data_IF_492371459082
#
_entry.id   IF_492371459082
#
_cell.length_a   1.000
_cell.length_b   1.000
_cell.length_c   1.000
_cell.angle_alpha   90.00
_cell.angle_beta   90.00
_cell.angle_gamma   90.00
#
_symmetry.space_group_name_H-M   'P 1'
#
loop_
_entity.id
_entity.type
_entity.pdbx_description
1 polymer ?
#
# COMPACT_ATOMS: atom_id res chain seq x y z
N UNK A 1 -25.40 47.42 -14.26
CA UNK A 1 -24.63 46.56 -14.27
C UNK A 1 -24.96 45.62 -13.09
N UNK A 2 -25.35 44.24 -13.60
CA UNK A 2 -26.56 43.08 -12.14
C UNK A 2 -25.19 42.43 -12.23
N UNK A 3 -24.63 42.02 -10.80
CA UNK A 3 -23.51 40.91 -10.06
C UNK A 3 -24.37 39.81 -9.75
N UNK A 4 -24.48 38.58 -10.90
CA UNK A 4 -25.14 37.37 -10.55
C UNK A 4 -24.51 36.40 -9.24
N UNK A 5 -23.69 37.14 -8.55
CA UNK A 5 -22.78 36.48 -7.46
C UNK A 5 -22.93 35.90 -6.32
N UNK A 6 -24.17 36.42 -6.00
CA UNK A 6 -24.11 36.41 -4.11
C UNK A 6 -25.50 35.50 -4.39
N UNK A 7 -26.27 34.81 -4.91
CA UNK A 7 -27.14 34.13 -4.87
C UNK A 7 -26.94 32.87 -4.59
N UNK A 8 -25.48 31.84 -5.18
CA UNK A 8 -25.24 30.63 -5.45
C UNK A 8 -24.53 30.18 -3.55
N UNK A 9 -24.15 31.38 -2.93
CA UNK A 9 -23.28 31.71 -2.23
C UNK A 9 -23.64 31.36 -0.75
N UNK A 10 -25.13 31.79 -0.92
CA UNK A 10 -26.31 31.46 0.06
C UNK A 10 -27.17 30.12 0.10
N UNK A 11 -27.38 29.87 -0.97
CA UNK A 11 -27.83 28.43 -0.99
C UNK A 11 -27.20 27.42 -0.56
N UNK A 12 -25.58 27.55 -0.41
CA UNK A 12 -24.89 26.05 -0.06
C UNK A 12 -24.26 25.90 1.42
N UNK A 13 -24.78 28.05 2.09
CA UNK A 13 -24.65 28.00 3.57
C UNK A 13 -25.58 27.66 4.46
N UNK A 14 -27.15 27.50 3.43
CA UNK A 14 -28.58 26.80 4.23
C UNK A 14 -28.06 25.24 4.25
N UNK A 15 -28.05 24.47 3.41
CA UNK A 15 -28.00 23.20 3.10
C UNK A 15 -26.40 22.72 4.48
N UNK A 16 -25.79 23.28 4.40
CA UNK A 16 -24.24 22.92 5.38
C UNK A 16 -24.97 23.59 6.44
N UNK A 17 -25.63 24.59 6.99
CA UNK A 17 -26.07 25.05 8.42
C UNK A 17 -27.16 23.67 8.88
N UNK A 18 -28.32 23.36 7.99
CA UNK A 18 -29.07 22.26 8.36
C UNK A 18 -28.54 20.62 8.64
N UNK A 19 -27.54 20.29 7.55
CA UNK A 19 -26.59 19.04 8.28
C UNK A 19 -25.99 19.08 9.22
N UNK A 20 -25.15 20.83 9.61
CA UNK A 20 -24.71 20.54 10.91
C UNK A 20 -25.59 20.45 12.00
N UNK A 21 -26.76 20.67 12.25
CA UNK A 21 -27.54 21.17 13.04
C UNK A 21 -28.73 19.68 13.17
N UNK A 22 -28.55 18.97 12.78
CA UNK A 22 -29.47 17.28 12.13
C UNK A 22 -28.05 16.58 12.83
N UNK A 23 -26.97 16.49 13.08
CA UNK A 23 -25.71 15.72 13.15
C UNK A 23 -25.43 15.99 14.52
N UNK A 24 -25.45 17.18 14.85
CA UNK A 24 -25.17 17.28 16.70
C UNK A 24 -26.77 17.30 17.72
N UNK A 25 -28.06 17.05 16.61
CA UNK A 25 -29.00 16.54 17.51
C UNK A 25 -28.84 14.85 18.08
N UNK A 26 -28.56 14.52 18.57
CA UNK A 26 -27.96 13.14 19.09
C UNK A 26 -29.36 12.43 19.02
N UNK A 27 -28.78 11.07 17.98
CA UNK A 27 -29.04 9.63 18.27
C UNK A 27 -30.79 9.45 17.99
N UNK A 28 -31.22 10.09 17.17
CA UNK A 28 -32.78 9.38 17.35
C UNK A 28 -32.55 9.01 15.16
N UNK A 29 -33.37 7.74 15.30
CA UNK A 29 -33.41 6.95 14.21
C UNK A 29 -33.84 7.97 13.07
N UNK A 30 -35.14 8.70 13.58
CA UNK A 30 -35.66 9.48 12.45
C UNK A 30 -34.92 10.80 12.03
N UNK A 31 -34.02 11.50 12.78
CA UNK A 31 -33.14 12.65 12.03
C UNK A 31 -32.33 11.93 11.08
N UNK A 32 -31.77 10.49 11.26
CA UNK A 32 -30.72 10.10 9.98
C UNK A 32 -31.45 9.96 8.77
N UNK A 33 -33.03 9.38 9.18
CA UNK A 33 -34.06 9.42 7.71
C UNK A 33 -34.51 10.92 6.88
N UNK A 34 -34.50 11.89 7.90
CA UNK A 34 -34.80 13.17 7.58
C UNK A 34 -33.59 13.36 6.68
N UNK A 35 -32.58 13.25 6.95
CA UNK A 35 -31.43 14.08 6.09
C UNK A 35 -31.21 12.81 4.80
N UNK A 36 -31.60 12.10 4.58
CA UNK A 36 -31.19 10.88 3.97
C UNK A 36 -32.34 11.52 2.38
N UNK A 37 -33.63 12.13 2.93
CA UNK A 37 -34.35 12.43 2.29
C UNK A 37 -34.30 13.95 1.24
N UNK A 38 -32.99 14.55 1.73
CA UNK A 38 -32.72 16.46 1.52
C UNK A 38 -31.22 16.20 0.87
N UNK A 39 -30.68 15.34 0.90
CA UNK A 39 -28.99 15.35 0.14
C UNK A 39 -29.54 15.27 -1.05
N UNK A 40 -29.93 15.18 -2.01
CA UNK A 40 -29.85 14.63 -3.70
C UNK A 40 -28.56 14.51 -4.13
N UNK A 41 -27.58 15.79 -3.64
CA UNK A 41 -26.52 15.99 -4.59
C UNK A 41 -25.49 15.55 -4.27
N UNK A 42 -25.11 14.29 -3.50
CA UNK A 42 -23.65 13.83 -3.01
C UNK A 42 -24.20 12.37 -3.06
N UNK A 43 -24.05 11.06 -3.92
CA UNK A 43 -24.62 10.07 -3.99
C UNK A 43 -24.21 9.54 -2.78
N UNK A 44 -23.73 9.88 -1.54
CA UNK A 44 -23.99 9.30 -0.10
C UNK A 44 -24.98 9.46 0.88
N UNK A 45 -25.67 8.58 1.35
CA UNK A 45 -27.05 8.62 2.13
C UNK A 45 -25.83 7.83 3.56
N UNK A 46 -26.01 9.06 4.51
CA UNK A 46 -25.64 8.47 5.41
C UNK A 46 -26.73 7.36 6.11
N UNK A 47 -27.10 5.75 6.46
CA UNK A 47 -27.79 4.80 6.28
C UNK A 47 -27.86 4.84 8.16
N UNK A 48 -26.95 5.87 8.88
CA UNK A 48 -27.29 5.07 10.66
C UNK A 48 -25.95 5.70 10.69
N UNK A 49 -26.14 6.38 11.73
CA UNK A 49 -24.78 6.30 12.89
C UNK A 49 -25.04 5.64 13.96
N UNK A 50 -24.84 4.39 13.79
CA UNK A 50 -24.79 3.21 14.88
C UNK A 50 -23.93 3.53 16.28
N UNK A 51 -24.58 4.16 17.17
CA UNK A 51 -24.00 4.25 18.00
C UNK A 51 -24.36 3.66 18.80
N UNK A 52 -22.88 2.40 19.08
CA UNK A 52 -23.75 1.22 20.20
C UNK A 52 -23.48 1.17 21.27
N UNK A 53 -23.96 0.89 22.40
CA UNK A 53 -24.17 1.42 23.13
C UNK A 53 -23.39 0.59 24.10
N UNK A 54 -22.70 -0.29 23.35
CA UNK A 54 -21.08 -0.94 23.88
C UNK A 54 -20.30 -0.74 23.25
N UNK A 55 -18.78 -0.23 23.74
CA UNK A 55 -17.88 0.04 23.08
C UNK A 55 -17.50 -0.95 22.24
N UNK A 56 -17.01 -1.37 20.89
CA UNK A 56 -16.84 -2.35 20.19
C UNK A 56 -15.37 -2.03 19.59
N UNK A 57 -14.83 -1.76 20.58
CA UNK A 57 -13.17 -2.04 19.85
C UNK A 57 -12.94 -3.15 18.79
N UNK A 58 -12.90 -2.70 17.51
CA UNK A 58 -12.60 -2.80 16.36
C UNK A 58 -10.55 -3.26 15.94
N UNK A 59 -10.59 -4.03 15.82
CA UNK A 59 -8.93 -4.74 15.89
C UNK A 59 -8.70 -4.90 14.29
N UNK A 60 -7.62 -5.40 14.25
CA UNK A 60 -7.02 -6.12 12.97
C UNK A 60 -7.72 -7.16 12.65
N UNK A 61 -7.82 -8.06 13.96
CA UNK A 61 -8.24 -9.62 14.31
C UNK A 61 -9.39 -9.52 14.06
N UNK A 62 -10.26 -8.43 13.72
CA UNK A 62 -11.80 -8.56 13.41
C UNK A 62 -11.75 -8.24 12.07
N UNK A 63 -10.98 -8.39 11.43
CA UNK A 63 -11.07 -8.54 10.30
C UNK A 63 -10.07 -9.66 9.35
N UNK A 64 -9.42 -10.25 9.81
CA UNK A 64 -8.60 -11.11 9.55
C UNK A 64 -8.12 -12.15 10.78
N UNK A 65 -8.74 -13.50 9.89
CA UNK A 65 -8.18 -14.89 10.97
C UNK A 65 -7.01 -15.09 10.47
N UNK A 66 -5.94 -14.39 11.27
CA UNK A 66 -4.67 -14.63 11.10
C UNK A 66 -4.15 -15.97 11.02
N UNK A 67 -4.51 -17.03 11.81
CA UNK A 67 -4.43 -18.10 12.18
C UNK A 67 -4.89 -18.83 13.14
N UNK A 68 -5.87 -18.52 13.58
CA UNK A 68 -6.84 -19.01 14.60
C UNK A 68 -6.08 -19.35 16.34
N UNK A 69 -4.96 -18.48 16.23
CA UNK A 69 -4.49 -18.33 17.41
C UNK A 69 -5.09 -16.71 18.08
N UNK A 70 -5.27 -15.84 17.33
CA UNK A 70 -5.55 -14.32 17.95
C UNK A 70 -4.08 -13.71 18.37
N UNK A 71 -2.90 -13.91 17.74
CA UNK A 71 -2.02 -13.00 18.34
C UNK A 71 -1.42 -12.22 17.15
N UNK A 72 -2.17 -11.39 16.59
CA UNK A 72 -1.28 -10.45 15.75
C UNK A 72 0.09 -9.80 16.50
N UNK A 73 0.80 -10.51 16.39
CA UNK A 73 2.08 -9.28 17.14
C UNK A 73 2.63 -8.11 16.10
N UNK A 74 2.50 -8.29 14.85
CA UNK A 74 2.72 -7.36 13.58
C UNK A 74 1.39 -6.62 12.68
N UNK A 75 2.14 -6.09 12.33
CA UNK A 75 0.98 -4.93 11.37
C UNK A 75 -0.05 -4.18 11.65
N UNK A 76 -1.25 -3.94 10.88
CA UNK A 76 -1.86 -2.62 11.44
C UNK A 76 -2.84 -2.90 12.39
N UNK A 77 -2.56 -2.17 13.41
CA UNK A 77 -2.96 -1.65 14.75
C UNK A 77 -4.33 -0.97 14.74
N UNK A 78 -5.42 -1.20 14.84
CA UNK A 78 -7.05 -0.69 14.81
C UNK A 78 -7.75 -0.62 15.86
N UNK A 79 -8.20 0.59 16.98
CA UNK A 79 -8.79 0.77 18.05
C UNK A 79 -9.96 2.14 17.56
N UNK A 80 -10.90 1.26 17.34
CA UNK A 80 -12.22 2.53 17.74
C UNK A 80 -13.41 2.11 18.07
N UNK A 81 -13.34 3.17 18.54
CA UNK A 81 -15.46 2.67 19.76
C UNK A 81 -16.36 3.17 19.13
N UNK A 82 -16.13 3.47 18.30
CA UNK A 82 -17.57 3.84 17.31
C UNK A 82 -17.35 3.69 15.89
N UNK A 83 -18.43 2.96 15.11
CA UNK A 83 -18.32 2.82 13.48
C UNK A 83 -19.94 3.82 12.76
N UNK A 84 -19.27 4.55 11.83
CA UNK A 84 -20.34 5.43 11.01
C UNK A 84 -20.20 4.48 9.67
N UNK A 85 -21.53 3.50 9.35
CA UNK A 85 -21.90 3.03 7.94
C UNK A 85 -22.96 4.06 7.10
N UNK A 86 -21.40 4.32 6.15
CA UNK A 86 -22.56 5.05 4.76
C UNK A 86 -22.30 3.84 3.48
N UNK A 87 -23.69 4.31 2.41
CA UNK A 87 -23.84 3.19 1.79
C UNK A 87 -23.68 4.63 0.31
N UNK A 88 -22.61 4.05 -0.34
CA UNK A 88 -23.09 5.17 -2.19
C UNK A 88 -24.44 4.72 -2.62
N UNK A 89 -24.26 5.62 -3.56
CA UNK A 89 -25.89 5.80 -4.20
C UNK A 89 -25.54 6.48 -5.73
N UNK A 90 -25.86 6.24 -6.70
CA UNK A 90 -25.54 6.56 -7.69
C UNK A 90 -24.47 6.51 -8.41
N UNK A 91 -23.63 5.01 -8.05
CA UNK A 91 -22.61 4.25 -9.16
C UNK A 91 -23.61 3.77 -10.36
N UNK A 92 -22.95 3.91 -11.33
CA UNK A 92 -23.59 3.11 -12.61
C UNK A 92 -22.65 1.98 -13.47
N UNK A 93 -22.88 1.01 -13.43
CA UNK A 93 -22.59 -0.13 -14.39
C UNK A 93 -22.85 0.48 -15.79
N UNK A 94 -21.27 -0.42 -16.71
CA UNK A 94 -21.21 0.35 -18.24
C UNK A 94 -20.84 1.46 -18.46
N UNK A 95 -20.05 1.13 -19.21
CA UNK A 95 -19.18 1.78 -20.69
C UNK A 95 -19.75 3.23 -20.46
N UNK A 96 -18.55 4.43 -20.16
CA UNK A 96 -18.86 5.74 -20.31
C UNK A 96 -19.28 6.43 -19.29
N UNK A 97 -19.17 6.04 -17.94
CA UNK A 97 -19.82 5.72 -17.04
C UNK A 97 -19.05 6.36 -15.60
N UNK A 98 -17.16 6.23 -16.11
CA UNK A 98 -15.86 6.11 -15.30
C UNK A 98 -15.83 7.92 -14.69
N UNK A 99 -15.87 8.58 -15.13
CA UNK A 99 -15.97 10.26 -14.90
C UNK A 99 -16.97 9.97 -13.64
N UNK A 100 -18.73 9.88 -13.87
CA UNK A 100 -19.74 9.86 -13.11
C UNK A 100 -19.05 9.29 -11.99
N UNK A 101 -18.88 8.13 -11.87
CA UNK A 101 -18.65 7.26 -10.84
C UNK A 101 -16.86 7.86 -10.11
N UNK A 102 -16.24 8.50 -10.61
CA UNK A 102 -15.37 9.26 -9.66
C UNK A 102 -15.90 10.37 -8.89
N UNK A 103 -16.34 10.87 -9.58
CA UNK A 103 -16.99 12.04 -8.32
C UNK A 103 -18.17 11.22 -7.78
N UNK A 104 -18.91 10.54 -7.60
CA UNK A 104 -19.54 9.99 -6.71
C UNK A 104 -18.29 9.44 -5.78
N UNK A 105 -17.77 8.28 -5.99
CA UNK A 105 -16.58 8.00 -4.94
C UNK A 105 -15.93 9.01 -4.16
N UNK A 106 -15.39 10.00 -5.09
CA UNK A 106 -14.58 11.04 -4.60
C UNK A 106 -15.79 12.32 -3.51
N UNK A 107 -16.56 12.62 -3.75
CA UNK A 107 -17.63 13.01 -3.02
C UNK A 107 -18.01 12.32 -1.71
N UNK A 108 -17.77 10.54 -1.57
CA UNK A 108 -18.43 10.01 -0.21
C UNK A 108 -17.28 10.17 0.51
N UNK A 109 -16.26 9.76 -0.33
CA UNK A 109 -14.65 10.34 0.34
C UNK A 109 -14.41 11.68 1.22
N UNK A 110 -14.40 12.67 0.49
CA UNK A 110 -14.49 13.62 1.02
C UNK A 110 -15.37 14.04 2.22
N UNK A 111 -16.46 13.94 2.12
CA UNK A 111 -17.10 13.46 3.18
C UNK A 111 -16.81 12.76 4.24
N UNK A 112 -16.61 12.05 4.46
CA UNK A 112 -15.43 11.71 5.44
C UNK A 112 -14.33 12.21 5.57
N UNK A 113 -13.65 12.45 4.74
CA UNK A 113 -12.36 13.78 5.36
C UNK A 113 -13.01 15.25 6.32
N UNK A 114 -14.25 15.55 5.63
CA UNK A 114 -15.10 17.02 6.56
C UNK A 114 -15.04 16.50 7.76
N UNK A 115 -15.52 15.04 8.30
CA UNK A 115 -15.50 14.35 9.85
C UNK A 115 -14.64 14.20 10.24
N UNK A 116 -13.20 14.15 9.65
CA UNK A 116 -12.48 13.58 10.41
C UNK A 116 -11.13 14.67 10.34
N UNK A 117 -11.48 15.66 9.84
CA UNK A 117 -10.83 16.96 9.67
C UNK A 117 -11.51 18.08 10.79
N UNK A 118 -13.07 18.40 10.49
CA UNK A 118 -13.44 19.69 10.79
C UNK A 118 -14.23 19.19 12.55
N UNK A 119 -14.71 18.08 12.27
CA UNK A 119 -14.89 17.68 13.69
C UNK A 119 -14.13 16.27 13.99
N UNK A 120 -12.92 16.52 14.13
CA UNK A 120 -11.93 15.67 14.68
C UNK A 120 -11.86 15.66 16.35
N UNK A 121 -12.02 16.08 17.11
CA UNK A 121 -12.71 15.84 18.57
C UNK A 121 -13.40 15.05 18.98
N UNK A 122 -14.50 15.07 17.93
CA UNK A 122 -15.96 14.37 18.05
C UNK A 122 -15.53 13.10 17.32
N UNK A 123 -14.68 13.06 16.23
CA UNK A 123 -14.78 11.71 15.78
C UNK A 123 -13.35 10.88 15.75
N UNK A 124 -12.31 11.41 16.31
CA UNK A 124 -11.21 10.74 16.36
C UNK A 124 -10.92 9.28 16.83
N UNK A 125 -12.15 8.65 17.49
CA UNK A 125 -12.35 7.33 17.51
C UNK A 125 -13.33 6.52 16.63
N UNK A 126 -13.96 7.36 15.64
CA UNK A 126 -14.90 6.44 14.68
C UNK A 126 -14.44 6.12 13.72
N UNK A 127 -14.40 4.94 13.17
CA UNK A 127 -14.00 4.55 11.57
C UNK A 127 -15.55 5.05 11.23
N UNK A 128 -14.93 5.37 9.80
CA UNK A 128 -16.24 5.21 8.66
C UNK A 128 -16.33 4.40 7.64
N UNK A 129 -17.25 3.50 7.83
CA UNK A 129 -17.38 2.32 6.87
C UNK A 129 -18.15 2.89 5.54
N UNK A 130 -17.35 2.91 4.33
CA UNK A 130 -18.33 3.08 3.03
C UNK A 130 -18.57 2.07 2.59
N UNK A 131 -19.80 1.63 2.64
CA UNK A 131 -20.00 0.19 1.79
C UNK A 131 -20.46 0.53 0.36
N UNK A 132 -20.57 -0.11 -0.80
CA UNK A 132 -20.07 -0.07 -2.20
C UNK A 132 -21.61 -0.56 -2.67
N UNK A 133 -22.20 -0.73 -3.18
CA UNK A 133 -22.95 -1.59 -3.87
C UNK A 133 -22.30 -2.87 -4.91
N UNK A 134 -22.75 -3.84 -4.72
CA UNK A 134 -21.78 -5.12 -5.56
C UNK A 134 -22.33 -4.36 -7.20
N UNK A 135 -21.03 -4.81 -8.32
CA UNK A 135 -21.10 -4.44 -9.51
C UNK A 135 -19.84 -4.08 -10.06
N UNK A 136 -19.90 -4.00 -11.80
CA UNK A 136 -19.05 -3.00 -12.13
C UNK A 136 -18.70 -2.21 -12.46
N UNK A 137 -17.93 -0.88 -11.87
CA UNK A 137 -17.90 0.27 -11.87
C UNK A 137 -16.81 0.57 -12.46
N UNK A 138 -16.96 1.19 -13.91
CA UNK A 138 -15.65 2.46 -14.71
C UNK A 138 -14.97 3.64 -13.23
N UNK A 139 -13.95 3.53 -13.55
CA UNK A 139 -13.50 4.60 -12.79
C UNK A 139 -12.49 5.55 -14.11
N UNK A 140 -12.97 6.98 -14.16
CA UNK A 140 -12.19 7.99 -15.01
C UNK A 140 -12.11 9.31 -14.34
N UNK A 141 -10.80 9.54 -13.15
CA UNK A 141 -10.41 10.14 -12.64
C UNK A 141 -9.39 10.98 -14.05
N UNK A 142 -9.47 11.07 -15.32
CA UNK A 142 -8.58 12.12 -15.97
C UNK A 142 -7.36 12.13 -15.10
N UNK A 143 -6.43 11.36 -14.85
CA UNK A 143 -5.00 11.57 -14.04
C UNK A 143 -5.61 11.19 -12.23
N UNK A 144 -6.63 11.44 -11.74
CA UNK A 144 -6.42 11.65 -10.35
C UNK A 144 -7.09 10.55 -9.71
N UNK A 145 -6.07 10.39 -8.87
CA UNK A 145 -6.24 9.04 -8.37
C UNK A 145 -7.93 9.51 -7.06
N UNK A 146 -8.19 8.33 -6.47
CA UNK A 146 -9.39 8.51 -5.61
C UNK A 146 -8.62 8.78 -4.44
N UNK A 147 -8.70 10.05 -3.37
CA UNK A 147 -8.20 10.04 -2.42
C UNK A 147 -9.08 9.26 -1.34
N UNK A 148 -8.38 8.73 -0.52
CA UNK A 148 -8.67 8.20 0.82
C UNK A 148 -8.65 8.50 1.45
N UNK A 149 -8.90 8.78 2.42
CA UNK A 149 -9.08 9.92 3.92
C UNK A 149 -8.96 9.26 5.14
N UNK A 150 -8.65 10.11 6.32
CA UNK A 150 -8.60 8.98 8.15
C UNK A 150 -9.88 8.51 8.38
N UNK A 151 -9.55 7.61 9.23
CA UNK A 151 -10.62 6.53 9.24
C UNK A 151 -11.57 6.00 8.40
N UNK A 152 -11.13 5.52 7.37
CA UNK A 152 -12.06 5.08 6.41
C UNK A 152 -11.41 3.50 6.17
N UNK A 153 -13.05 3.16 6.11
CA UNK A 153 -12.95 1.55 5.78
C UNK A 153 -13.69 1.43 4.35
N UNK A 154 -13.29 1.22 3.54
CA UNK A 154 -13.60 0.80 2.39
C UNK A 154 -14.37 -0.31 1.84
N UNK A 155 -15.34 -0.80 2.01
CA UNK A 155 -15.92 -2.17 2.14
C UNK A 155 -16.81 -2.23 0.27
N UNK A 156 -15.84 -3.38 0.11
CA UNK A 156 -15.98 -3.54 -1.48
C UNK A 156 -16.67 -5.33 -2.11
N UNK A 157 -17.34 -5.49 -0.97
CA UNK A 157 -17.52 -7.18 -1.17
C UNK A 157 -18.49 -7.12 -3.00
N UNK A 158 -18.25 -7.97 -3.88
CA UNK A 158 -18.60 -8.31 -5.27
C UNK A 158 -18.59 -7.20 -5.86
N UNK A 159 -17.29 -6.32 -5.70
CA UNK A 159 -17.56 -4.56 -5.99
C UNK A 159 -16.21 -4.97 -7.24
N UNK A 160 -16.10 -4.49 -8.49
CA UNK A 160 -14.98 -4.22 -9.17
C UNK A 160 -14.78 -2.67 -9.68
N UNK A 161 -13.74 -2.25 -9.72
CA UNK A 161 -13.27 -1.04 -9.88
C UNK A 161 -12.55 -0.64 -10.53
N UNK A 162 -12.58 -0.33 -11.96
CA UNK A 162 -12.06 -0.57 -13.35
C UNK A 162 -11.78 0.69 -14.00
N UNK A 163 -10.30 0.72 -13.60
CA UNK A 163 -9.54 1.64 -14.62
C UNK A 163 -10.18 2.18 -16.01
N UNK A 164 -10.79 3.11 -16.52
CA UNK A 164 -11.49 3.45 -17.72
C UNK A 164 -10.84 4.52 -18.85
N UNK A 165 -10.21 5.60 -17.83
CA UNK A 165 -8.86 6.41 -18.44
C UNK A 165 -7.62 5.69 -18.92
N UNK A 166 -6.94 6.65 -20.00
CA UNK A 166 -5.53 5.82 -20.56
C UNK A 166 -4.37 6.37 -19.23
N UNK A 167 -4.87 7.97 -18.62
CA UNK A 167 -3.91 8.63 -17.54
C UNK A 167 -3.06 7.33 -16.55
N UNK A 168 -1.47 7.66 -16.51
CA UNK A 168 -0.88 7.13 -16.14
C UNK A 168 -0.75 7.32 -14.27
N UNK A 169 -1.95 6.99 -14.04
CA UNK A 169 -2.05 7.36 -12.13
C UNK A 169 -2.67 6.42 -11.82
N UNK A 170 -2.50 6.13 -10.71
CA UNK A 170 -3.36 5.49 -9.33
C UNK A 170 -4.48 5.22 -9.40
N UNK A 171 -5.11 4.66 -8.84
CA UNK A 171 -6.74 4.18 -8.81
C UNK A 171 -7.36 4.44 -7.27
N UNK A 172 -6.17 4.43 -6.38
CA UNK A 172 -6.20 5.08 -5.35
C UNK A 172 -5.31 5.51 -4.43
N UNK A 173 -5.03 6.66 -3.46
CA UNK A 173 -4.06 6.84 -2.76
C UNK A 173 -4.34 7.70 -1.18
N UNK A 174 -3.57 7.61 -0.18
CA UNK A 174 -4.04 8.48 0.84
C UNK A 174 -3.64 10.05 1.01
N UNK A 175 -2.49 10.16 -0.13
CA UNK A 175 -2.72 11.62 0.08
C UNK A 175 -3.01 12.73 -0.94
N UNK A 176 -3.82 13.50 -1.06
CA UNK A 176 -4.28 14.37 -1.80
C UNK A 176 -3.42 14.61 -2.58
N UNK A 177 -3.69 15.09 -4.15
CA UNK A 177 -2.12 15.57 -4.36
C UNK A 177 -1.64 16.71 -4.43
N UNK A 178 -0.60 17.26 -4.64
CA UNK A 178 0.43 18.68 -3.40
C UNK A 178 0.61 18.53 -2.18
N UNK A 179 -0.13 17.68 -1.77
CA UNK A 179 -0.11 17.84 -0.32
C UNK A 179 1.43 16.95 0.04
N UNK A 180 2.32 17.57 1.40
CA UNK A 180 2.80 17.46 2.16
C UNK A 180 2.92 16.84 3.81
N UNK A 181 3.56 15.57 3.48
CA UNK A 181 3.82 15.11 5.10
C UNK A 181 5.13 14.69 5.63
N UNK A 182 5.41 14.09 6.46
CA UNK A 182 6.37 13.91 6.98
C UNK A 182 6.65 12.82 8.06
N UNK A 183 7.23 11.51 8.34
CA UNK A 183 6.89 10.62 9.06
C UNK A 183 5.97 10.10 8.67
N UNK A 184 5.05 9.67 9.92
CA UNK A 184 3.94 8.88 9.08
C UNK A 184 2.34 9.79 9.92
N UNK A 185 2.48 11.00 8.84
CA UNK A 185 1.73 12.09 9.81
C UNK A 185 0.19 12.07 8.82
N UNK A 186 0.31 11.80 7.04
CA UNK A 186 -0.84 11.70 6.43
C UNK A 186 -2.02 10.63 6.98
N UNK A 187 -3.05 10.33 6.21
CA UNK A 187 -4.00 9.78 6.47
C UNK A 187 -4.04 8.36 6.43
N UNK A 188 -4.32 8.02 8.01
CA UNK A 188 -3.84 6.50 8.17
C UNK A 188 -5.25 6.15 8.63
N UNK A 189 -4.87 4.77 9.54
CA UNK A 189 -6.30 4.25 9.89
C UNK A 189 -6.96 3.46 8.62
N UNK A 190 -6.54 3.15 7.85
CA UNK A 190 -7.31 2.63 6.23
C UNK A 190 -7.41 1.45 6.23
N UNK A 191 -8.62 1.01 6.19
CA UNK A 191 -9.45 -0.40 6.01
C UNK A 191 -9.74 -0.63 4.31
N UNK A 192 -9.51 -2.13 3.65
CA UNK A 192 -9.76 -1.72 2.09
C UNK A 192 -10.14 -3.26 2.45
N UNK A 193 -11.75 -4.06 2.53
CA UNK A 193 -11.95 -4.92 2.48
C UNK A 193 -12.81 -4.92 1.55
N UNK A 194 -12.52 -6.88 0.64
CA UNK A 194 -12.88 -7.49 -0.72
C UNK A 194 -12.75 -6.42 -1.83
N UNK A 195 -13.65 -7.21 -3.05
CA UNK A 195 -13.58 -6.39 -4.43
C UNK A 195 -11.94 -6.44 -4.94
N UNK A 196 -12.58 -5.91 -5.96
CA UNK A 196 -11.71 -6.01 -6.96
C UNK A 196 -11.35 -4.25 -7.97
N UNK A 197 -9.76 -4.21 -7.32
CA UNK A 197 -9.14 -3.41 -8.49
C UNK A 197 -8.33 -3.15 -9.79
N UNK A 198 -9.18 -3.25 -10.85
CA UNK A 198 -8.72 -4.21 -12.02
C UNK A 198 -8.35 -2.55 -13.05
N UNK A 199 -6.74 -2.85 -13.67
CA UNK A 199 -6.38 -2.17 -14.59
C UNK A 199 -6.53 -3.10 -15.99
N UNK A 200 -7.31 -3.05 -17.06
CA UNK A 200 -7.24 -3.73 -17.94
C UNK A 200 -6.05 -3.56 -18.90
N UNK A 201 -5.42 -4.34 -18.63
CA UNK A 201 -4.25 -4.44 -19.72
C UNK A 201 -4.12 -4.53 -21.15
N UNK A 202 -5.02 -4.44 -21.48
CA UNK A 202 -5.05 -5.11 -22.96
C UNK A 202 -5.22 -3.18 -23.71
N UNK A 203 -5.71 -1.98 -22.88
CA UNK A 203 -5.67 -1.05 -23.28
C UNK A 203 -4.38 -0.20 -22.97
N UNK A 204 -3.67 -0.82 -22.84
CA UNK A 204 -2.00 -0.46 -22.96
C UNK A 204 -1.07 -1.44 -22.80
N UNK A 205 -1.54 -2.44 -23.94
CA UNK A 205 -0.40 -3.34 -24.97
C UNK A 205 -0.90 -2.64 -26.07
N UNK A 206 0.38 -2.36 -26.90
CA UNK A 206 1.93 -2.33 -26.31
C UNK A 206 1.54 -1.42 -25.70
N UNK A 207 2.55 -1.54 -24.35
CA UNK A 207 2.72 -0.16 -23.25
C UNK A 207 4.25 0.46 -23.68
N UNK A 208 4.56 1.51 -23.41
CA UNK A 208 5.28 2.41 -23.66
C UNK A 208 6.34 2.91 -22.18
N UNK A 209 7.09 3.40 -22.07
CA UNK A 209 8.28 3.78 -20.91
C UNK A 209 7.04 4.65 -20.68
N UNK A 210 6.18 5.43 -20.33
CA UNK A 210 5.57 6.17 -20.39
C UNK A 210 4.85 6.11 -19.38
N UNK A 211 3.97 4.63 -20.06
CA UNK A 211 2.81 3.71 -19.48
C UNK A 211 3.62 3.40 -18.08
N UNK A 212 3.63 4.05 -16.78
CA UNK A 212 4.02 3.97 -15.29
C UNK A 212 3.18 4.44 -14.56
N UNK A 213 2.78 3.00 -13.92
CA UNK A 213 2.03 3.70 -12.46
C UNK A 213 2.12 2.78 -11.38
N UNK A 214 1.35 2.82 -10.02
CA UNK A 214 1.22 2.07 -9.29
C UNK A 214 -0.70 2.19 -9.02
N UNK A 215 -0.97 1.30 -8.63
CA UNK A 215 -2.60 0.73 -8.47
C UNK A 215 -3.37 1.37 -7.00
N UNK A 216 -2.82 0.88 -6.13
CA UNK A 216 -2.69 1.09 -4.77
C UNK A 216 -1.65 2.19 -4.39
N UNK A 217 -1.56 3.39 -3.71
CA UNK A 217 -0.57 3.98 -3.22
C UNK A 217 -0.62 4.30 -1.57
N UNK A 218 -0.23 4.05 -0.93
CA UNK A 218 0.11 4.78 0.15
C UNK A 218 1.32 4.94 0.87
N UNK A 219 1.15 6.51 1.69
CA UNK A 219 2.35 7.23 1.79
C UNK A 219 2.25 7.73 3.30
N UNK A 220 3.27 8.08 4.03
CA UNK A 220 3.37 8.20 5.17
C UNK A 220 2.61 8.45 6.05
N UNK A 221 2.32 7.22 5.80
CA UNK A 221 1.26 6.63 6.89
C UNK A 221 1.04 5.45 7.82
N UNK A 222 0.33 5.04 8.82
CA UNK A 222 0.07 3.75 10.08
C UNK A 222 -1.14 3.85 9.62
N UNK A 223 -1.23 2.14 9.75
CA UNK A 223 -2.33 1.38 9.98
C UNK A 223 -3.07 0.87 8.80
N UNK A 224 -2.40 0.37 7.92
CA UNK A 224 -3.15 0.19 6.86
C UNK A 224 -3.77 -1.11 6.62
N UNK A 225 -4.74 -1.48 6.31
CA UNK A 225 -5.42 -3.15 6.67
C UNK A 225 -5.89 -3.59 5.08
N UNK A 226 -5.71 -4.14 4.41
CA UNK A 226 -6.05 -4.83 2.99
C UNK A 226 -6.46 -6.55 3.42
N UNK A 227 -7.94 -6.72 3.58
CA UNK A 227 -7.69 -7.96 3.75
C UNK A 227 -9.07 -8.18 2.28
N UNK A 228 -8.64 -9.50 1.73
CA UNK A 228 -9.31 -9.91 0.53
C UNK A 228 -9.57 -9.13 -0.76
N UNK A 229 -8.63 -8.26 -0.80
CA UNK A 229 -8.49 -7.64 -2.07
C UNK A 229 -7.50 -8.29 -2.86
N UNK A 230 -8.55 -7.65 -4.29
CA UNK A 230 -7.93 -8.63 -5.09
C UNK A 230 -7.42 -7.11 -6.12
N UNK A 231 -6.40 -7.05 -6.58
CA UNK A 231 -5.13 -6.38 -7.51
C UNK A 231 -5.37 -6.67 -9.00
N UNK A 232 -5.62 -6.45 -9.92
CA UNK A 232 -5.61 -7.13 -11.34
C UNK A 232 -5.18 -5.95 -12.11
N UNK A 233 -3.68 -6.63 -12.94
CA UNK A 233 -3.05 -5.84 -13.78
C UNK A 233 -2.37 -4.20 -13.23
N UNK A 234 -0.99 -3.92 -13.63
CA UNK A 234 -0.40 -3.29 -13.48
C UNK A 234 0.61 -2.77 -14.17
N UNK A 235 0.82 -1.81 -14.66
CA UNK A 235 1.89 -1.33 -15.95
C UNK A 235 3.20 -0.46 -15.35
N UNK A 236 3.80 -1.09 -15.58
CA UNK A 236 5.50 -0.79 -15.48
C UNK A 236 5.81 -0.32 -14.08
N UNK A 237 4.74 -0.37 -13.18
CA UNK A 237 4.84 -0.32 -11.58
C UNK A 237 3.97 -1.07 -10.60
N UNK A 238 3.75 -0.77 -9.45
CA UNK A 238 3.23 -1.77 -8.37
C UNK A 238 1.75 -1.94 -8.22
N UNK A 239 1.18 -2.83 -8.04
CA UNK A 239 -0.13 -3.32 -7.48
C UNK A 239 -0.57 -2.76 -6.21
N UNK A 240 0.60 -2.44 -5.28
CA UNK A 240 0.76 -1.67 -4.13
C UNK A 240 2.05 -0.93 -3.53
N UNK A 241 1.76 -0.20 -3.33
CA UNK A 241 2.92 0.60 -2.93
C UNK A 241 2.92 2.12 -1.84
N UNK A 242 3.64 0.41 -1.13
CA UNK A 242 4.07 1.45 0.68
C UNK A 242 5.31 2.32 0.66
N UNK A 243 4.81 3.57 0.74
CA UNK A 243 6.09 4.76 1.04
C UNK A 243 6.14 5.06 2.04
N UNK A 244 7.03 5.10 3.14
CA UNK A 244 7.12 5.31 4.25
C UNK A 244 5.70 5.19 5.30
N UNK A 245 5.33 3.65 5.37
CA UNK A 245 4.09 3.36 6.29
C UNK A 245 4.14 2.50 7.56
N UNK A 246 3.97 2.72 8.71
CA UNK A 246 3.74 1.80 9.52
C UNK A 246 2.98 1.20 9.69
N UNK A 247 2.98 0.11 10.34
CA UNK A 247 1.88 -0.93 10.43
C UNK A 247 1.11 -1.18 9.45
N UNK A 248 1.42 -1.96 8.40
CA UNK A 248 0.82 -2.28 7.36
C UNK A 248 0.16 -4.28 7.94
N UNK A 249 -1.13 -4.43 7.37
CA UNK A 249 -1.13 -5.61 7.23
C UNK A 249 -1.95 -5.90 5.69
N UNK A 250 -1.63 -6.78 5.04
CA UNK A 250 -2.09 -7.12 3.88
C UNK A 250 -2.55 -9.18 4.16
N UNK A 251 -3.72 -9.62 3.92
CA UNK A 251 -3.96 -10.63 4.63
C UNK A 251 -5.31 -11.34 2.81
N UNK A 252 -5.03 -12.21 2.93
CA UNK A 252 -5.87 -13.09 2.03
C UNK A 252 -6.12 -12.50 0.39
N UNK A 253 -5.44 -11.88 0.24
CA UNK A 253 -5.49 -10.95 -1.02
C UNK A 253 -4.82 -11.41 -2.12
N UNK A 254 -4.82 -10.94 -3.54
CA UNK A 254 -4.43 -11.04 -4.61
C UNK A 254 -4.21 -10.15 -5.60
N UNK A 255 -2.67 -10.70 -6.16
CA UNK A 255 -1.63 -10.05 -7.18
C UNK A 255 -1.91 -10.46 -8.13
N UNK A 256 -2.23 -9.83 -9.03
CA UNK A 256 -2.19 -10.92 -10.73
C UNK A 256 -1.89 -9.94 -11.65
N UNK A 257 -1.41 -10.41 -13.06
CA UNK A 257 -1.40 -9.54 -14.10
C UNK A 257 -0.34 -8.34 -14.19
N UNK A 258 0.76 -8.36 -14.81
CA UNK A 258 1.59 -7.37 -15.09
C UNK A 258 2.46 -7.06 -16.74
N UNK A 259 2.32 -5.66 -17.46
CA UNK A 259 2.68 -5.48 -18.75
C UNK A 259 4.03 -4.41 -18.29
N UNK A 260 4.90 -4.62 -18.58
CA UNK A 260 6.67 -3.97 -18.41
C UNK A 260 6.79 -3.63 -19.95
N UNK A 261 7.71 -3.18 -20.34
CA UNK A 261 8.39 -2.15 -21.71
C UNK A 261 9.38 -2.83 -20.92
N UNK A 262 10.73 -3.93 -21.90
CA UNK A 262 11.62 -3.79 -22.16
C UNK A 262 13.01 -2.33 -22.01
N UNK A 263 13.53 -2.08 -20.86
CA UNK A 263 14.31 -0.78 -20.80
C UNK A 263 15.78 -1.32 -21.39
N UNK A 264 16.40 -0.27 -22.27
CA UNK A 264 17.57 -0.50 -22.70
C UNK A 264 17.62 -1.90 -22.99
N UNK A 265 16.99 -3.16 -23.06
CA UNK A 265 17.25 -4.29 -22.99
C UNK A 265 17.31 -4.71 -21.78
N UNK A 266 16.81 -4.24 -20.95
CA UNK A 266 16.97 -4.96 -19.12
C UNK A 266 15.34 -4.87 -18.93
N UNK A 267 14.96 -5.88 -18.70
CA UNK A 267 13.33 -6.06 -17.85
C UNK A 267 13.63 -4.97 -16.14
N UNK A 268 12.39 -4.30 -16.32
CA UNK A 268 12.58 -3.92 -15.45
C UNK A 268 11.79 -4.59 -14.20
N UNK A 269 12.31 -5.14 -13.47
CA UNK A 269 12.19 -5.92 -12.50
C UNK A 269 11.15 -5.28 -10.95
N UNK A 270 9.73 -5.23 -11.34
CA UNK A 270 8.76 -4.44 -10.78
C UNK A 270 8.17 -5.48 -9.35
N UNK A 271 8.41 -5.10 -8.66
CA UNK A 271 7.50 -5.72 -7.37
C UNK A 271 5.91 -5.52 -7.18
N UNK A 272 5.21 -6.71 -6.61
CA UNK A 272 3.60 -6.16 -7.18
C UNK A 272 3.19 -5.76 -5.67
N UNK A 273 4.04 -5.80 -4.35
CA UNK A 273 3.95 -5.29 -3.12
C UNK A 273 5.40 -4.51 -3.41
N UNK A 274 5.62 -3.48 -3.39
CA UNK A 274 6.33 -2.45 -2.68
C UNK A 274 6.90 -1.88 -1.39
N UNK A 275 7.84 -2.14 -0.80
CA UNK A 275 8.03 -1.58 0.53
C UNK A 275 9.37 -0.52 0.36
N UNK A 276 8.90 0.88 -0.01
CA UNK A 276 9.62 2.16 -0.14
C UNK A 276 10.33 2.67 1.59
N UNK A 277 11.38 3.22 1.02
CA UNK A 277 12.02 4.37 2.01
C UNK A 277 11.45 5.73 0.87
N UNK A 278 11.26 6.40 1.99
CA UNK A 278 10.53 8.07 1.06
C UNK A 278 11.75 9.14 1.42
N UNK A 279 12.81 8.59 0.63
CA UNK A 279 14.08 9.43 0.19
C UNK A 279 14.20 10.83 -0.92
N UNK A 280 13.41 10.52 -2.34
CA UNK A 280 13.33 11.42 -3.05
C UNK A 280 12.38 11.21 -4.31
N UNK A 281 12.02 12.03 -5.13
CA UNK A 281 11.19 12.39 -5.88
C UNK A 281 11.04 11.08 -6.64
N UNK A 282 11.69 10.35 -7.37
CA UNK A 282 12.48 9.26 -8.13
C UNK A 282 11.47 8.15 -7.59
N UNK A 283 12.08 7.62 -6.48
CA UNK A 283 11.78 6.57 -5.69
C UNK A 283 10.00 6.77 -5.46
N UNK A 284 9.59 7.77 -4.40
CA UNK A 284 8.29 8.52 -4.05
C UNK A 284 7.71 9.10 -4.44
N UNK A 285 7.40 9.35 -5.86
CA UNK A 285 7.02 10.46 -6.86
C UNK A 285 5.46 10.47 -6.12
N UNK A 286 5.13 11.68 -5.65
CA UNK A 286 3.84 12.28 -5.08
C UNK A 286 4.06 12.23 -3.92
N UNK A 287 4.46 11.89 -2.95
CA UNK A 287 4.94 11.34 -1.44
C UNK A 287 5.90 12.85 -1.00
N UNK A 288 5.87 13.98 -1.12
CA UNK A 288 6.67 14.74 -0.49
C UNK A 288 6.16 14.83 1.26
N UNK A 289 7.22 15.15 2.19
CA UNK A 289 8.32 15.54 2.20
C UNK A 289 9.02 14.12 2.08
N UNK A 290 10.48 14.58 1.65
CA UNK A 290 11.56 13.23 1.40
C UNK A 290 12.25 13.66 2.70
N UNK A 291 12.45 12.35 3.32
CA UNK A 291 12.60 12.97 4.83
C UNK A 291 12.87 11.53 5.12
N UNK A 292 13.24 10.36 4.49
CA UNK A 292 14.12 9.12 4.61
C UNK A 292 13.13 8.31 5.71
N UNK A 293 11.56 8.50 6.16
CA UNK A 293 10.66 7.57 6.54
C UNK A 293 10.52 6.14 5.78
N UNK A 294 10.52 5.55 6.36
CA UNK A 294 11.14 3.83 6.15
C UNK A 294 9.43 2.92 6.04
N UNK A 295 9.21 2.04 5.48
CA UNK A 295 8.55 1.25 5.29
C UNK A 295 8.86 0.43 6.38
N UNK A 296 7.64 0.31 7.76
CA UNK A 296 8.14 -0.82 8.64
C UNK A 296 6.82 -1.38 9.78
N UNK A 297 7.31 -2.73 9.98
CA UNK A 297 5.93 -3.18 10.66
C UNK A 297 4.52 -3.73 9.69
N UNK A 298 5.26 -4.36 8.91
CA UNK A 298 4.30 -5.02 7.69
C UNK A 298 4.42 -6.56 7.98
N UNK A 299 3.12 -6.88 7.51
CA UNK A 299 2.65 -8.33 7.45
C UNK A 299 1.86 -8.46 6.48
N UNK A 300 2.22 -9.34 5.46
CA UNK A 300 2.10 -10.15 4.43
C UNK A 300 1.62 -11.42 4.40
N UNK A 301 0.49 -11.86 4.64
CA UNK A 301 -0.28 -12.96 4.95
C UNK A 301 -1.36 -13.98 4.17
N UNK A 302 -1.26 -15.16 3.60
CA UNK A 302 -2.29 -15.84 2.81
C UNK A 302 -2.39 -15.29 1.60
N UNK A 303 -1.55 -14.23 1.02
CA UNK A 303 -1.99 -14.25 -0.01
C UNK A 303 -1.48 -14.55 -1.50
N UNK A 304 -2.08 -14.49 -2.81
CA UNK A 304 -1.38 -15.31 -3.63
C UNK A 304 -1.15 -14.12 -5.51
N UNK A 305 0.53 -14.05 -5.09
CA UNK A 305 0.83 -14.00 -6.62
C UNK A 305 0.96 -14.72 -7.64
N UNK A 306 0.31 -14.07 -8.33
CA UNK A 306 0.05 -14.74 -9.92
C UNK A 306 0.52 -13.52 -11.15
N UNK A 307 1.60 -14.44 -12.36
CA UNK A 307 1.88 -13.52 -13.12
C UNK A 307 2.45 -12.45 -13.14
N UNK A 308 3.48 -12.39 -12.23
CA UNK A 308 3.95 -11.14 -12.56
C UNK A 308 5.64 -10.78 -12.58
N UNK A 309 6.17 -9.85 -12.24
CA UNK A 309 7.78 -10.15 -12.75
C UNK A 309 8.37 -10.18 -11.05
N UNK A 310 7.74 -9.74 -9.97
CA UNK A 310 8.06 -9.74 -9.07
C UNK A 310 7.03 -10.06 -7.72
N UNK A 311 6.95 -10.43 -6.90
CA UNK A 311 5.77 -10.68 -5.57
C UNK A 311 6.07 -9.30 -4.38
N UNK A 312 7.24 -9.59 -4.00
CA UNK A 312 7.13 -8.67 -2.63
C UNK A 312 8.78 -8.26 -2.54
N UNK A 313 8.82 -6.51 -2.46
CA UNK A 313 10.56 -5.95 -1.93
C UNK A 313 10.61 -5.16 -1.83
N UNK A 314 11.51 -4.41 -2.46
CA UNK A 314 11.85 -3.15 -2.63
C UNK A 314 13.35 -2.71 -3.38
N UNK A 315 12.93 -1.80 -3.86
CA UNK A 315 14.59 -1.31 -5.14
C UNK A 315 15.22 -0.21 -4.04
N UNK A 316 14.80 0.32 -3.28
CA UNK A 316 15.40 1.80 -2.77
C UNK A 316 15.99 0.82 -1.44
N UNK A 317 17.00 1.51 -0.39
CA UNK A 317 17.25 1.18 0.66
C UNK A 317 18.46 2.74 1.14
N UNK A 318 18.03 3.18 2.04
CA UNK A 318 19.06 4.44 3.14
C UNK A 318 20.04 3.93 4.08
N UNK A 319 21.08 3.91 3.63
CA UNK A 319 22.47 3.50 4.93
C UNK A 319 21.79 3.83 6.27
N UNK A 320 21.91 2.98 7.23
CA UNK A 320 21.18 3.18 8.42
C UNK A 320 20.25 3.19 8.85
N UNK A 321 19.44 2.82 7.80
CA UNK A 321 17.80 2.72 7.75
C UNK A 321 17.10 1.58 7.16
N UNK A 322 16.91 -0.09 7.86
CA UNK A 322 16.65 -0.78 6.93
C UNK A 322 15.10 -1.01 7.46
N UNK A 323 14.69 -1.69 6.44
CA UNK A 323 13.22 -1.93 7.21
C UNK A 323 12.78 -3.38 7.61
N UNK A 324 12.31 -2.56 8.92
CA UNK A 324 12.16 -3.40 10.01
C UNK A 324 10.89 -4.27 10.44
N UNK A 325 10.86 -5.53 10.88
CA UNK A 325 9.84 -5.87 11.63
C UNK A 325 8.78 -6.49 10.48
N UNK A 326 9.24 -6.84 9.10
CA UNK A 326 8.61 -7.29 8.18
C UNK A 326 8.48 -9.45 8.04
N UNK A 327 7.00 -9.31 8.12
CA UNK A 327 6.84 -10.74 8.16
C UNK A 327 5.97 -11.04 6.86
N UNK A 328 6.32 -11.57 6.11
CA UNK A 328 5.94 -12.43 4.61
C UNK A 328 5.24 -14.06 4.85
N UNK A 329 4.75 -14.28 5.31
CA UNK A 329 3.56 -15.84 5.48
C UNK A 329 3.17 -16.54 5.20
N UNK A 330 2.98 -17.63 4.76
CA UNK A 330 1.79 -18.12 4.32
C UNK A 330 1.56 -18.07 2.88
N UNK A 331 2.60 -17.20 2.12
CA UNK A 331 1.47 -16.71 1.08
C UNK A 331 2.04 -17.97 -0.69
N UNK A 332 1.28 -17.64 -1.52
CA UNK A 332 1.49 -18.06 -2.44
C UNK A 332 2.13 -17.77 -3.90
N UNK A 333 2.85 -17.83 -4.43
CA UNK A 333 3.71 -17.14 -5.55
C UNK A 333 3.75 -18.01 -6.45
N UNK A 334 3.46 -17.96 -7.98
CA UNK A 334 2.98 -18.58 -9.31
C UNK A 334 3.40 -17.80 -10.35
N UNK A 335 4.46 -18.22 -11.56
CA UNK A 335 4.52 -17.81 -12.37
C UNK A 335 5.01 -16.23 -12.49
N UNK A 336 6.27 -16.42 -11.76
CA UNK A 336 6.91 -14.62 -11.74
C UNK A 336 8.19 -14.82 -12.58
N UNK A 337 8.08 -13.83 -13.59
CA UNK A 337 9.48 -13.81 -14.35
C UNK A 337 11.10 -13.43 -13.57
N UNK A 338 10.30 -12.75 -12.19
CA UNK A 338 11.73 -12.82 -11.49
C UNK A 338 11.56 -13.50 -9.82
N UNK A 339 11.78 -13.10 -8.37
CA UNK A 339 12.04 -13.30 -7.17
C UNK A 339 10.53 -13.53 -6.96
N UNK A 340 10.18 -14.33 -5.72
CA UNK A 340 8.98 -14.19 -4.83
C UNK A 340 9.46 -13.31 -3.80
N UNK A 341 10.25 -13.01 -3.15
CA UNK A 341 10.58 -11.98 -2.34
C UNK A 341 11.88 -11.49 -2.82
N UNK A 342 12.43 -10.40 -2.50
CA UNK A 342 13.38 -9.31 -2.83
C UNK A 342 13.57 -8.71 -1.86
N UNK A 343 14.08 -8.71 -0.63
CA UNK A 343 14.16 -8.04 0.24
C UNK A 343 16.18 -7.34 0.67
N UNK A 344 15.58 -5.92 0.24
CA UNK A 344 17.16 -5.02 0.28
C UNK A 344 16.93 -4.35 1.72
N UNK A 345 18.23 -4.75 2.44
CA UNK A 345 18.28 -4.22 3.37
C UNK A 345 17.24 -4.36 4.83
N UNK A 346 16.80 -5.51 4.90
CA UNK A 346 16.20 -5.96 5.98
C UNK A 346 16.33 -6.11 7.21
N UNK A 347 15.76 -6.12 7.98
CA UNK A 347 16.23 -6.24 9.84
C UNK A 347 14.65 -6.80 10.54
N UNK A 348 15.30 -7.41 11.12
CA UNK A 348 13.94 -8.45 12.29
C UNK A 348 13.12 -8.92 10.99
N UNK A 349 13.13 -9.89 10.24
CA UNK A 349 12.32 -10.38 9.53
C UNK A 349 11.95 -11.95 9.37
N UNK A 350 10.55 -11.75 9.38
CA UNK A 350 10.05 -13.70 8.86
C UNK A 350 9.86 -14.02 7.30
N UNK A 351 10.36 -14.58 6.94
CA UNK A 351 9.83 -14.90 5.49
C UNK A 351 9.61 -17.00 5.59
N UNK A 352 8.73 -16.81 6.12
CA UNK A 352 7.82 -18.33 6.40
C UNK A 352 7.03 -18.67 5.64
N UNK A 353 6.84 -19.90 5.73
CA UNK A 353 5.86 -20.89 4.99
C UNK A 353 4.77 -20.58 3.81
N UNK A 354 5.94 -20.32 2.81
CA UNK A 354 5.77 -19.57 1.76
C UNK A 354 5.72 -20.49 0.36
N UNK A 355 4.40 -20.97 -0.46
CA UNK A 355 4.74 -21.85 -1.38
C UNK A 355 5.09 -21.05 -2.63
N UNK A 356 6.56 -20.97 -3.72
CA UNK A 356 6.59 -20.76 -4.47
C UNK A 356 6.99 -21.28 -5.29
N UNK A 357 6.08 -21.27 -7.00
CA UNK A 357 6.16 -22.46 -8.17
C UNK A 357 6.45 -21.74 -9.17
N UNK A 358 6.85 -21.97 -10.05
CA UNK A 358 7.41 -21.63 -11.23
C UNK A 358 7.49 -20.29 -11.09
N UNK A 359 8.70 -19.32 -10.10
CA UNK A 359 9.22 -18.47 -10.03
C UNK A 359 10.64 -18.32 -10.32
N UNK A 360 11.51 -17.64 -11.36
CA UNK A 360 12.86 -17.19 -12.00
C UNK A 360 13.80 -17.25 -10.29
N UNK A 361 12.71 -16.54 -9.31
CA UNK A 361 13.83 -17.08 -8.13
C UNK A 361 13.22 -16.79 -6.95
N UNK A 362 13.75 -17.73 -5.26
CA UNK A 362 12.51 -17.44 -4.59
C UNK A 362 13.03 -16.68 -3.57
N UNK A 363 13.66 -16.33 -2.77
CA UNK A 363 13.60 -15.82 -1.79
C UNK A 363 15.25 -14.93 -1.72
N UNK A 364 15.21 -13.47 -2.11
CA UNK A 364 16.39 -13.30 -2.01
C UNK A 364 16.63 -11.47 -1.09
N UNK A 365 17.67 -11.94 -0.17
CA UNK A 365 18.11 -10.92 0.89
C UNK A 365 19.33 -10.47 0.47
N UNK A 366 19.33 -9.15 0.26
CA UNK A 366 20.69 -7.97 0.00
C UNK A 366 20.78 -7.15 1.20
N UNK A 367 22.28 -7.51 2.15
CA UNK A 367 22.72 -6.32 2.58
C UNK A 367 22.73 -5.12 1.57
N UNK A 368 22.32 -3.55 1.55
CA UNK A 368 22.75 -2.68 1.31
C UNK A 368 24.30 -2.66 0.91
N UNK A 369 24.72 -2.18 -0.40
CA UNK A 369 25.80 -2.09 -0.55
C UNK A 369 25.79 -0.90 -1.95
N UNK A 370 25.11 -0.30 -2.57
CA UNK A 370 25.12 0.48 -3.56
C UNK A 370 25.49 1.49 -3.31
N UNK A 371 25.78 2.15 -4.28
CA UNK A 371 26.66 3.93 -4.21
C UNK A 371 25.77 4.36 -3.55
N UNK A 372 26.19 5.34 -2.32
CA UNK A 372 25.37 6.21 -1.96
C UNK A 372 24.49 7.73 -2.33
N UNK A 373 25.24 7.81 -3.34
CA UNK A 373 25.29 8.86 -4.49
C UNK A 373 24.09 8.55 -5.38
N UNK A 374 23.84 7.03 -5.64
CA UNK A 374 22.67 6.78 -6.57
C UNK A 374 21.56 7.00 -6.04
N UNK A 375 20.59 7.56 -6.66
CA UNK A 375 19.12 8.31 -6.86
C UNK A 375 18.12 6.83 -5.87
N UNK A 376 18.85 6.07 -5.55
CA UNK A 376 18.18 4.70 -4.74
C UNK A 376 18.65 4.74 -3.26
N UNK A 377 19.60 4.95 -3.31
CA UNK A 377 20.43 5.23 -2.06
C UNK A 377 20.65 6.07 -1.33
N UNK A 378 20.42 7.15 -2.17
CA UNK A 378 21.10 8.87 -1.41
C UNK A 378 19.95 9.04 -0.38
N UNK A 379 20.40 9.29 0.78
CA UNK A 379 19.66 10.02 2.10
C UNK A 379 19.18 11.50 1.20
N UNK A 380 17.90 11.35 2.00
CA UNK A 380 17.06 12.82 1.75
C UNK A 380 17.52 13.94 2.42
N UNK A 381 17.83 14.22 3.42
CA UNK A 381 18.62 14.38 4.60
C UNK A 381 19.71 14.41 5.54
N UNK A 382 20.49 14.65 5.61
CA UNK A 382 21.65 15.25 6.28
C UNK A 382 23.32 14.68 5.51
N UNK A 383 24.29 14.33 6.10
CA UNK A 383 25.30 13.67 5.31
C UNK A 383 25.28 12.36 6.18
N UNK A 384 25.62 11.21 4.89
CA UNK A 384 26.08 9.54 5.37
C UNK A 384 27.05 9.66 6.66
N UNK A 385 26.63 8.65 7.78
CA UNK A 385 27.65 8.63 8.71
C UNK A 385 28.56 7.76 7.96
N UNK A 386 30.06 8.11 8.72
CA UNK A 386 30.82 7.30 8.25
C UNK A 386 30.72 5.27 8.07
N UNK A 387 30.87 4.66 7.42
CA UNK A 387 30.53 3.48 7.11
C UNK A 387 30.85 2.58 8.79
N UNK A 388 32.09 2.94 8.92
CA UNK A 388 32.61 1.88 10.12
C UNK A 388 31.52 2.83 11.53
N UNK A 389 31.00 3.43 11.35
CA UNK A 389 29.73 3.73 12.56
C UNK A 389 28.42 3.19 12.30
N UNK A 390 28.03 2.86 11.29
CA UNK A 390 26.63 2.14 11.06
C UNK A 390 26.62 0.74 11.77
N UNK A 391 25.70 0.58 12.53
CA UNK A 391 25.47 -0.93 13.12
C UNK A 391 25.32 -1.59 11.89
N UNK A 392 25.07 -3.03 11.81
CA UNK A 392 24.40 -4.27 11.00
C UNK A 392 23.20 -3.78 10.50
N UNK A 393 22.95 -3.55 8.90
CA UNK A 393 21.66 -2.80 8.41
C UNK A 393 20.64 -4.14 8.04
N UNK A 394 21.29 -5.94 8.11
CA UNK A 394 20.47 -6.78 7.68
C UNK A 394 21.11 -8.05 8.34
N UNK A 395 19.99 -8.27 9.56
CA UNK A 395 20.00 -8.63 10.39
C UNK A 395 18.96 -9.10 11.13
N UNK A 396 18.74 -10.40 12.02
CA UNK A 396 17.58 -11.34 12.57
C UNK A 396 16.61 -11.53 11.36
N UNK A 397 17.18 -12.29 10.44
CA UNK A 397 16.51 -12.83 9.75
C UNK A 397 15.85 -14.11 9.49
N UNK A 398 15.02 -14.18 9.40
CA UNK A 398 14.42 -15.87 9.14
C UNK A 398 13.58 -16.25 7.94
N UNK A 399 14.32 -17.63 7.72
CA UNK A 399 13.64 -17.94 6.21
C UNK A 399 13.42 -19.57 6.41
N UNK A 400 12.40 -19.88 6.94
CA UNK A 400 12.20 -21.33 7.16
C UNK A 400 10.45 -21.53 6.76
N UNK A 401 10.51 -23.18 6.70
CA UNK A 401 9.65 -24.02 5.91
C UNK A 401 8.65 -23.65 4.94
N UNK A 402 9.84 -22.62 3.60
CA UNK A 402 8.84 -22.33 2.73
C UNK A 402 9.36 -23.96 1.23
N UNK A 403 8.46 -23.58 0.58
CA UNK A 403 8.15 -24.85 -0.61
C UNK A 403 8.30 -23.69 -2.26
N UNK A 404 9.96 -24.30 -2.63
CA UNK A 404 10.57 -23.56 -3.42
C UNK A 404 10.71 -23.60 -4.69
N UNK A 405 9.93 -24.02 -6.02
CA UNK A 405 10.28 -24.47 -7.26
C UNK A 405 10.69 -23.52 -8.05
N UNK A 406 11.81 -23.31 -8.26
CA UNK A 406 12.89 -22.16 -9.74
C UNK A 406 12.27 -22.86 -10.94
N UNK A 407 11.61 -22.09 -11.78
CA UNK A 407 11.72 -22.34 -13.39
C UNK A 407 12.67 -21.94 -13.65
N UNK A 408 13.93 -23.28 -14.22
CA UNK A 408 15.12 -23.33 -14.99
C UNK A 408 16.24 -23.24 -13.99
N UNK A 409 17.43 -23.14 -14.64
CA UNK A 409 18.51 -23.45 -13.65
C UNK A 409 19.58 -22.20 -13.42
N UNK A 410 18.83 -20.84 -13.72
CA UNK A 410 19.48 -19.01 -13.54
C UNK A 410 19.81 -18.77 -13.01
N UNK A 411 18.50 -18.99 -11.41
CA UNK A 411 18.63 -18.11 -10.37
C UNK A 411 18.41 -19.00 -9.41
N UNK A 412 18.99 -19.15 -8.17
CA UNK A 412 19.19 -19.81 -6.86
C UNK A 412 17.51 -19.51 -6.78
N UNK A 413 17.02 -20.73 -5.69
CA UNK A 413 15.95 -20.78 -4.83
C UNK A 413 15.70 -19.64 -3.42
N UNK A 414 17.01 -19.68 -2.97
CA UNK A 414 17.36 -18.83 -1.97
C UNK A 414 18.78 -18.03 -2.17
N UNK A 415 18.67 -16.55 -2.26
CA UNK A 415 20.40 -15.80 -2.09
C UNK A 415 20.05 -15.03 -0.94
N UNK A 416 21.37 -15.48 -0.24
CA UNK A 416 21.75 -14.53 1.35
C UNK A 416 22.73 -13.82 0.67
N UNK A 417 22.87 -12.39 0.82
CA UNK A 417 24.45 -11.73 0.51
C UNK A 417 24.33 -10.48 0.70
N UNK A 418 25.52 -10.38 1.30
CA UNK A 418 25.78 -9.02 2.00
C UNK A 418 27.22 -8.95 0.88
N UNK A 419 28.06 -7.78 0.90
CA UNK A 419 29.25 -7.38 0.14
C UNK A 419 30.02 -6.65 0.53
N UNK A 420 31.03 -6.23 -0.37
CA UNK A 420 32.12 -5.43 0.76
C UNK A 420 31.82 -3.92 -0.41
N UNK A 421 31.71 -2.88 -0.08
CA UNK A 421 31.91 -1.49 -0.81
C UNK A 421 32.92 -0.71 -0.85
N UNK A 422 33.90 -0.81 -1.78
CA UNK A 422 34.84 -0.30 -2.26
C UNK A 422 35.14 0.56 -3.18
N UNK A 423 34.45 1.57 -2.96
CA UNK A 423 34.38 3.06 -4.24
C UNK A 423 35.54 3.34 -3.90
N UNK A 424 36.75 3.88 -4.37
CA UNK A 424 37.59 4.98 -3.91
C UNK A 424 37.53 5.87 -4.17
N UNK A 425 36.31 7.26 -4.31
CA UNK A 425 36.39 7.96 -3.85
C UNK A 425 35.59 8.12 -2.96
N UNK A 426 35.08 7.37 -2.42
CA UNK A 426 34.13 7.53 -1.14
C UNK A 426 34.83 6.71 0.10
N UNK A 427 35.76 5.83 -0.03
CA UNK A 427 36.81 5.09 0.83
C UNK A 427 37.27 6.50 1.84
N UNK A 428 38.23 7.47 1.23
CA UNK A 428 38.41 8.69 1.82
C UNK A 428 37.56 9.37 2.64
N UNK A 429 36.19 9.24 2.55
CA UNK A 429 35.12 10.29 3.06
C UNK A 429 34.83 9.10 4.30
N UNK A 430 34.28 7.77 3.64
CA UNK A 430 33.58 6.75 4.54
C UNK A 430 33.93 5.47 4.80
N UNK A 431 35.18 5.23 4.05
CA UNK A 431 36.15 3.94 4.50
C UNK A 431 35.60 2.95 4.07
N UNK A 432 36.01 1.65 3.11
CA UNK A 432 36.07 0.44 2.65
C UNK A 432 35.29 -0.15 3.81
N UNK A 433 33.96 -1.18 3.63
CA UNK A 433 33.31 -1.90 4.64
C UNK A 433 32.79 -3.06 4.09
N UNK A 434 32.78 -3.77 4.31
CA UNK A 434 32.44 -5.73 4.05
C UNK A 434 30.93 -4.98 4.57
N UNK A 435 29.44 -5.16 4.38
CA UNK A 435 28.35 -5.36 4.79
C UNK A 435 27.88 -6.69 5.04
N UNK A 436 27.56 -7.16 5.81
CA UNK A 436 27.68 -8.29 6.52
C UNK A 436 25.65 -9.06 6.65
N UNK A 437 25.52 -9.73 6.26
CA UNK A 437 23.82 -10.35 6.43
C UNK A 437 24.59 -11.13 7.43
N UNK A 438 23.89 -10.71 9.30
CA UNK A 438 23.54 -11.45 10.17
C UNK A 438 22.63 -11.83 10.95
N UNK A 439 22.74 -13.13 11.58
CA UNK A 439 22.26 -13.58 12.55
C UNK A 439 20.77 -14.04 11.69
N UNK A 440 21.24 -14.99 10.75
CA UNK A 440 20.02 -15.66 9.80
C UNK A 440 19.50 -16.60 10.37
N UNK A 441 18.68 -17.12 10.55
CA UNK A 441 18.32 -18.53 10.95
C UNK A 441 17.62 -19.15 9.24
N UNK A 442 17.95 -19.99 8.78
CA UNK A 442 18.01 -20.99 7.26
C UNK A 442 18.00 -22.33 8.14
N UNK A 443 16.23 -22.68 7.92
CA UNK A 443 16.01 -23.78 7.96
C UNK A 443 14.68 -24.56 7.73
N UNK A 444 14.68 -25.84 7.23
CA UNK A 444 13.27 -26.50 6.83
C UNK A 444 12.69 -25.92 5.54
N UNK A 445 13.70 -25.09 5.17
CA UNK A 445 13.37 -25.22 3.37
C UNK A 445 13.59 -26.28 2.32
N UNK A 446 12.12 -26.45 1.42
CA UNK A 446 12.18 -27.18 0.51
C UNK A 446 12.39 -26.22 -0.90
N UNK A 447 13.67 -26.74 -1.32
CA UNK A 447 13.74 -26.34 -2.84
C UNK A 447 13.68 -27.77 -3.38
N UNK A 448 13.48 -26.73 -4.69
CA UNK A 448 13.81 -27.98 -6.08
C UNK A 448 13.91 -26.95 -7.59
N UNK A 449 14.55 -27.06 -7.91
CA UNK A 449 15.59 -26.00 -8.86
C UNK A 449 16.63 -25.31 -8.17
N UNK A 450 17.56 -24.80 -8.95
CA UNK A 450 18.46 -23.54 -8.29
C UNK A 450 19.09 -23.87 -7.04
N UNK A 451 19.81 -23.77 -6.28
CA UNK A 451 20.25 -23.57 -5.29
C UNK A 451 20.02 -23.22 -3.59
N UNK A 452 20.84 -23.18 -2.88
CA UNK A 452 20.84 -22.26 -1.93
C UNK A 452 22.41 -21.43 -1.68
N UNK A 453 22.60 -20.40 -1.85
CA UNK A 453 23.78 -19.28 -2.16
C UNK A 453 23.49 -18.32 -1.28
N UNK A 454 24.90 -18.50 0.28
CA UNK A 454 24.94 -17.54 0.75
C UNK A 454 26.67 -16.63 0.52
N UNK A 455 26.64 -15.38 0.74
CA UNK A 455 27.93 -14.88 0.38
C UNK A 455 27.94 -13.92 1.45
N UNK A 456 29.15 -13.43 2.56
CA UNK A 456 29.04 -12.38 3.45
C UNK A 456 28.06 -12.51 4.10
N UNK A 457 27.97 -13.73 4.63
CA UNK A 457 26.83 -14.26 5.64
C UNK A 457 27.43 -14.70 7.28
N UNK A 458 27.17 -13.85 8.25
CA UNK A 458 27.85 -14.04 9.43
C UNK A 458 26.69 -14.18 10.92
N UNK A 459 27.16 -15.09 11.72
CA UNK A 459 26.54 -15.56 12.88
C UNK A 459 26.24 -14.01 13.60
#
# INVERSE_FOLDING_TARGET
MNHPRLTHLTAVLVGTAVFFTLLTAAGTKKAAQAVSGTVRTAAVVCTGAVCYDAPQTLSAEDFCDFDGTGAVTQGAVLSFTELVDLSVEGLQEGAGTGASNYQVLESALTLIERFTVQQRERYKNTLFRLTLPPGVYELDGSGQPLPIYQNTWLSMQGVTLRKSDSACSALLRNTPMGSSFTGYEANSNLVLTGGVWEVPLERFDPCSEEDRFSVLRFGHCRNVLLAGVTVSGCVNGHHLELCGVERCSVADSSFQGYLDTEYHGKRDKKEAIQLDVVNNRWVAPGFPAFDDTITRDVLIYGCTFRRLCRGIGGHNAVYGRSYTKIAIQHNTFSHLSGEGVYALNYAHADLSHNKMKQVAGGVTLLALTGHPDDAYYAPAQGALPAFGQLPSQSHHLTVTDNQITVSGDSEPAITISGGVYEDAQFADAYGSRTFWVEDVTLARNQVMGGGIVQNYVRD
#
